data_IF_520295192080
#
_entry.id   IF_520295192080
#
_cell.length_a   1.000
_cell.length_b   1.000
_cell.length_c   1.000
_cell.angle_alpha   90.00
_cell.angle_beta   90.00
_cell.angle_gamma   90.00
#
_symmetry.space_group_name_H-M   'P 1'
#
loop_
_entity.id
_entity.type
_entity.pdbx_description
1 polymer ?
#
# COMPACT_ATOMS: atom_id res chain seq x y z
N UNK A 1 6.16 24.68 -14.09
CA UNK A 1 6.11 23.89 -13.28
C UNK A 1 7.29 23.25 -12.71
N UNK A 2 7.37 22.73 -11.24
CA UNK A 2 8.71 21.82 -10.61
C UNK A 2 8.22 20.68 -11.16
N UNK A 3 9.06 19.15 -10.97
CA UNK A 3 8.98 18.04 -11.06
C UNK A 3 8.53 17.90 -9.28
N UNK A 4 8.01 17.31 -8.87
CA UNK A 4 7.29 16.30 -7.91
C UNK A 4 7.46 14.95 -7.60
N UNK A 5 7.60 14.27 -6.59
CA UNK A 5 7.82 12.53 -6.22
C UNK A 5 6.95 12.50 -5.38
N UNK A 6 6.11 11.29 -5.82
CA UNK A 6 5.14 10.85 -4.68
C UNK A 6 5.98 9.43 -3.81
N UNK A 7 4.66 8.93 -3.25
CA UNK A 7 5.28 7.11 -2.70
C UNK A 7 4.03 6.92 -2.95
N UNK A 8 3.68 5.92 -3.36
CA UNK A 8 2.39 4.97 -2.89
C UNK A 8 2.92 3.46 -2.01
N UNK A 9 1.79 3.90 -1.00
CA UNK A 9 1.81 2.78 -0.24
C UNK A 9 1.25 1.10 -0.58
N UNK A 10 1.83 0.00 -0.58
CA UNK A 10 1.28 -1.03 -1.12
C UNK A 10 0.59 -1.92 -0.01
N UNK A 11 -0.52 -0.78 0.86
CA UNK A 11 -1.51 -1.06 2.03
C UNK A 11 -2.50 -2.30 1.58
N UNK A 12 -2.63 -2.98 0.41
CA UNK A 12 -3.33 -4.06 -0.16
C UNK A 12 -2.89 -5.62 -0.09
N UNK A 13 -1.12 -5.62 0.85
CA UNK A 13 -0.98 -6.40 1.35
C UNK A 13 -1.69 -6.86 2.74
N UNK A 14 -1.49 -8.25 3.14
CA UNK A 14 -1.67 -8.03 4.71
C UNK A 14 -0.35 -7.78 5.29
N UNK A 15 -0.99 -6.85 6.35
CA UNK A 15 -0.18 -5.75 6.93
C UNK A 15 -0.51 -6.36 8.36
N UNK A 16 0.06 -7.02 9.38
CA UNK A 16 -0.13 -7.49 10.35
C UNK A 16 0.00 -6.03 11.32
N UNK A 17 0.92 -5.38 11.10
CA UNK A 17 0.77 -4.02 12.03
C UNK A 17 0.37 -2.62 11.07
N UNK A 18 -0.69 -2.21 11.00
CA UNK A 18 -1.39 -0.96 10.36
C UNK A 18 -0.26 0.36 10.98
N UNK A 19 0.45 0.27 12.05
CA UNK A 19 0.90 1.78 11.74
C UNK A 19 2.56 1.11 11.64
N UNK A 20 2.58 -0.02 10.48
CA UNK A 20 4.05 0.28 9.97
C UNK A 20 3.51 0.89 8.53
N UNK A 21 2.26 1.10 7.75
CA UNK A 21 2.15 2.21 6.84
C UNK A 21 2.55 3.47 7.54
N UNK A 22 2.08 3.67 8.68
CA UNK A 22 2.10 5.49 9.28
C UNK A 22 3.54 5.71 9.04
N UNK A 23 4.35 4.52 9.85
CA UNK A 23 6.22 4.98 10.07
C UNK A 23 6.27 4.76 8.47
N UNK A 24 6.05 4.55 7.37
CA UNK A 24 6.43 4.47 6.21
C UNK A 24 6.10 6.14 5.72
N UNK A 25 5.05 6.34 5.71
CA UNK A 25 4.34 8.06 5.47
C UNK A 25 5.29 8.86 6.08
N UNK A 26 5.58 8.73 7.37
CA UNK A 26 6.86 9.65 8.24
C UNK A 26 8.34 9.80 7.48
N UNK A 27 8.94 8.12 7.10
CA UNK A 27 9.41 8.35 6.51
C UNK A 27 9.78 9.18 5.31
N UNK A 28 8.52 8.70 4.58
CA UNK A 28 8.68 9.24 2.74
C UNK A 28 8.57 10.81 3.32
N UNK A 29 7.85 11.52 4.43
CA UNK A 29 7.90 13.27 4.76
C UNK A 29 9.43 13.12 4.68
N UNK A 30 10.16 12.64 5.99
CA UNK A 30 11.37 12.85 5.86
C UNK A 30 12.77 12.99 4.89
N UNK A 31 12.11 11.97 3.89
CA UNK A 31 12.85 11.80 2.72
C UNK A 31 13.35 12.69 1.60
N UNK A 32 11.48 13.75 1.86
CA UNK A 32 10.86 14.78 1.11
C UNK A 32 10.44 14.46 -0.24
N UNK A 33 9.79 13.36 0.17
CA UNK A 33 8.50 13.19 -0.74
C UNK A 33 7.56 14.61 -0.95
N UNK A 34 7.03 14.86 -2.12
CA UNK A 34 5.83 15.81 -2.05
C UNK A 34 4.45 15.22 -1.26
N UNK A 35 4.34 14.14 -1.79
CA UNK A 35 3.01 13.39 -1.50
C UNK A 35 3.23 11.66 -0.75
N UNK A 36 2.55 11.01 -0.64
CA UNK A 36 1.95 9.89 0.03
C UNK A 36 0.63 9.08 -0.64
N UNK A 37 0.25 8.54 -1.15
CA UNK A 37 -0.76 7.82 -1.28
C UNK A 37 -1.26 6.51 -1.23
N UNK A 38 -2.48 6.25 -0.39
CA UNK A 38 -3.02 4.88 -0.08
C UNK A 38 -4.24 4.68 -0.72
N UNK A 39 -4.29 3.42 -1.02
CA UNK A 39 -5.73 2.85 -1.28
C UNK A 39 -6.60 2.60 -0.81
N UNK A 40 -8.06 2.95 -0.57
CA UNK A 40 -8.77 2.19 0.20
C UNK A 40 -9.14 1.13 -0.39
N UNK A 41 -9.27 -0.46 0.03
CA UNK A 41 -9.21 -1.89 -0.20
C UNK A 41 -10.36 -2.06 0.48
N UNK A 42 -11.34 -2.48 0.09
CA UNK A 42 -12.82 -3.20 0.42
C UNK A 42 -12.69 -4.15 0.35
N UNK A 43 -11.62 -4.80 -0.17
CA UNK A 43 -11.62 -6.42 -0.55
C UNK A 43 -10.10 -6.63 -0.65
N UNK A 44 -9.76 -6.59 0.94
CA UNK A 44 -8.11 -6.98 1.23
C UNK A 44 -7.16 -8.23 0.47
N UNK A 45 -6.37 -7.92 -0.62
CA UNK A 45 -6.59 -8.96 -1.74
C UNK A 45 -5.79 -10.36 -0.93
N UNK A 46 -4.89 -10.58 0.11
CA UNK A 46 -4.75 -11.39 0.96
C UNK A 46 -5.86 -12.09 1.56
N UNK A 47 -6.89 -11.81 1.91
CA UNK A 47 -8.09 -12.91 1.95
C UNK A 47 -8.73 -13.56 1.15
N UNK A 48 -8.42 -12.86 -0.30
CA UNK A 48 -8.85 -13.35 -1.88
C UNK A 48 -7.87 -14.25 -2.09
N UNK A 49 -6.61 -14.21 -1.77
CA UNK A 49 -5.50 -15.27 -2.31
C UNK A 49 -5.65 -16.77 -1.41
N UNK A 50 -5.95 -16.63 -0.29
CA UNK A 50 -6.82 -17.91 0.89
C UNK A 50 -7.59 -18.54 0.55
N UNK A 51 -8.60 -17.16 -0.27
CA UNK A 51 -9.98 -18.05 -0.62
C UNK A 51 -9.94 -18.46 -2.16
N UNK A 52 -9.32 -18.32 -2.84
CA UNK A 52 -9.37 -18.92 -4.71
C UNK A 52 -8.18 -19.73 -4.40
N UNK A 53 -7.07 -20.10 -3.86
CA UNK A 53 -6.08 -21.26 -4.19
C UNK A 53 -5.35 -20.94 -5.34
N UNK A 54 -5.31 -21.85 -5.95
CA UNK A 54 -4.39 -21.77 -6.90
C UNK A 54 -4.87 -22.05 -8.32
N UNK A 55 -6.39 -21.60 -8.65
CA UNK A 55 -7.14 -21.83 -9.48
C UNK A 55 -6.90 -21.30 -10.75
N UNK A 56 -6.85 -21.43 -12.47
CA UNK A 56 -6.62 -21.06 -12.91
C UNK A 56 -7.30 -19.55 -13.31
N UNK A 57 -6.96 -18.67 -13.78
CA UNK A 57 -7.92 -17.48 -14.27
C UNK A 57 -7.96 -17.63 -15.77
N UNK A 58 -9.19 -17.59 -16.25
CA UNK A 58 -9.78 -17.33 -17.38
C UNK A 58 -9.26 -15.96 -17.58
#
# INVERSE_FOLDING_TARGET
MALKFGFSLSNNQGIEDVQVIVRLAQQAEALGFDSVWASDHVFNVGYVFERIGHRPRL
#
